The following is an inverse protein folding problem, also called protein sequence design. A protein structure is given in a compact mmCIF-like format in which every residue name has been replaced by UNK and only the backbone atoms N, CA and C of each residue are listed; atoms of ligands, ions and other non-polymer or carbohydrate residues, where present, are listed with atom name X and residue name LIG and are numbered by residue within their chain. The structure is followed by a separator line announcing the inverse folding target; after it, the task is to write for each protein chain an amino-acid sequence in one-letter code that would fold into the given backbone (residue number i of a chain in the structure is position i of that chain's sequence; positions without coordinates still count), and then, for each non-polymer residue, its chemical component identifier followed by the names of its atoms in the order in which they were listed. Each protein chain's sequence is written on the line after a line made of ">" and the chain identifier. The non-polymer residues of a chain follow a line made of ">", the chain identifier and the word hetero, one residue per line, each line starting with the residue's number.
data_IF_544610492694
#
_entry.id   IF_544610492694
#
_cell.length_a   1.000
_cell.length_b   1.000
_cell.length_c   1.000
_cell.angle_alpha   90.00
_cell.angle_beta   90.00
_cell.angle_gamma   90.00
#
_symmetry.space_group_name_H-M   'P 1'
#
loop_
_entity.id
_entity.type
_entity.pdbx_description
1 polymer ?
#
# COMPACT_ATOMS: atom_id res chain seq x y z
N UNK A 1 -22.32 28.42 22.75
CA UNK A 1 -22.73 26.99 23.08
C UNK A 1 -22.78 25.99 21.78
N UNK A 2 -24.50 26.43 21.42
CA UNK A 2 -24.63 25.76 20.51
C UNK A 2 -24.02 25.58 19.23
N UNK A 3 -24.00 26.76 18.68
CA UNK A 3 -22.90 27.15 17.36
C UNK A 3 -21.56 26.39 17.17
N UNK A 4 -20.73 25.98 18.62
CA UNK A 4 -19.94 25.73 18.51
C UNK A 4 -20.08 24.13 18.43
N UNK A 5 -21.12 23.54 18.86
CA UNK A 5 -21.33 21.98 19.16
C UNK A 5 -21.52 21.87 17.60
N UNK A 6 -22.52 22.15 16.94
CA UNK A 6 -23.10 22.35 15.56
C UNK A 6 -21.67 22.32 14.65
N UNK A 7 -20.59 23.24 14.70
CA UNK A 7 -19.30 23.30 14.48
C UNK A 7 -18.53 21.89 14.27
N UNK A 8 -18.56 21.73 15.41
CA UNK A 8 -17.36 20.18 16.33
C UNK A 8 -17.98 19.17 15.45
N UNK A 9 -19.17 19.23 15.52
CA UNK A 9 -20.12 18.23 14.62
C UNK A 9 -19.54 18.16 13.75
N UNK A 10 -19.80 19.05 12.78
CA UNK A 10 -19.77 19.05 10.98
C UNK A 10 -18.36 18.92 10.65
N UNK A 11 -17.74 19.27 11.71
CA UNK A 11 -15.91 19.10 11.34
C UNK A 11 -15.61 17.58 11.63
N UNK A 12 -15.97 16.99 12.40
CA UNK A 12 -16.04 15.45 13.13
C UNK A 12 -16.55 14.39 11.69
N UNK A 13 -17.57 14.98 11.04
CA UNK A 13 -18.14 14.36 9.88
C UNK A 13 -17.37 14.48 8.84
N UNK A 14 -17.01 16.05 8.35
CA UNK A 14 -16.05 15.87 6.96
C UNK A 14 -14.72 15.05 7.71
N UNK A 15 -14.18 14.83 8.56
CA UNK A 15 -12.84 14.73 8.90
C UNK A 15 -12.96 12.79 8.52
N UNK A 16 -14.46 12.46 8.64
CA UNK A 16 -14.73 11.55 8.48
C UNK A 16 -14.70 10.66 7.05
N UNK A 17 -15.84 11.40 6.41
CA UNK A 17 -15.68 11.33 4.90
C UNK A 17 -14.34 11.54 4.38
N UNK A 18 -13.79 12.41 4.54
CA UNK A 18 -11.92 12.94 4.19
C UNK A 18 -11.55 11.50 4.47
N UNK A 19 -11.18 11.06 5.80
CA UNK A 19 -10.57 10.01 6.43
C UNK A 19 -10.47 8.53 5.67
N UNK A 20 -11.61 8.60 5.44
CA UNK A 20 -12.10 6.99 4.85
C UNK A 20 -11.97 7.30 3.00
N UNK A 21 -11.70 8.48 2.55
CA UNK A 21 -11.53 8.78 1.28
C UNK A 21 -10.20 8.84 0.75
N UNK A 22 -9.16 9.15 2.12
CA UNK A 22 -8.28 9.18 1.70
C UNK A 22 -6.92 7.94 1.93
N UNK A 23 -7.95 7.13 2.96
CA UNK A 23 -7.27 5.68 3.15
C UNK A 23 -7.82 4.78 2.15
N UNK A 24 -8.99 5.02 1.65
CA UNK A 24 -9.08 3.87 0.49
C UNK A 24 -8.13 4.33 -0.98
N UNK A 25 -8.06 5.58 -1.01
CA UNK A 25 -6.89 6.39 -1.94
C UNK A 25 -5.10 5.69 -1.61
N UNK A 26 -5.24 5.85 -0.78
CA UNK A 26 -4.17 5.01 -0.02
C UNK A 26 -3.65 3.49 -0.48
N UNK A 27 -4.28 3.06 -0.18
CA UNK A 27 -5.06 1.41 -0.58
C UNK A 27 -5.02 1.31 -1.85
N UNK A 28 -5.68 1.80 -2.80
CA UNK A 28 -5.49 1.56 -4.06
C UNK A 28 -4.23 1.85 -4.85
N UNK A 29 -3.33 3.09 -4.38
CA UNK A 29 -2.20 3.44 -4.64
C UNK A 29 -1.07 2.34 -4.26
N UNK A 30 -1.36 1.85 -2.81
CA UNK A 30 -0.24 0.83 -2.74
C UNK A 30 -0.55 -0.40 -3.59
N UNK A 31 -1.85 -0.91 -3.88
CA UNK A 31 -2.20 -1.66 -4.30
C UNK A 31 -1.36 -1.98 -6.17
N UNK A 32 -1.63 -0.66 -6.63
CA UNK A 32 -1.04 -0.57 -7.75
C UNK A 32 0.45 -0.37 -7.87
N UNK A 33 1.22 -0.70 -7.02
CA UNK A 33 2.33 0.02 -6.80
C UNK A 33 3.59 -0.58 -7.85
N UNK A 34 4.59 -0.07 -8.58
CA UNK A 34 5.35 -0.80 -9.62
C UNK A 34 5.99 -2.03 -9.20
N UNK A 35 6.66 -1.98 -8.02
CA UNK A 35 7.36 -3.25 -7.61
C UNK A 35 6.97 -4.28 -7.38
N UNK A 36 5.25 -4.44 -6.58
CA UNK A 36 4.68 -5.39 -6.66
C UNK A 36 4.15 -6.13 -8.61
N UNK A 37 3.72 -5.17 -9.12
CA UNK A 37 3.50 -5.42 -10.51
C UNK A 37 4.43 -6.14 -11.24
N UNK A 38 6.14 -5.83 -11.04
CA UNK A 38 6.92 -6.61 -11.48
C UNK A 38 6.85 -7.64 -10.64
N UNK A 39 6.77 -8.05 -9.54
CA UNK A 39 7.60 -9.14 -9.20
C UNK A 39 6.19 -10.48 -9.50
N UNK A 40 4.79 -9.97 -9.40
CA UNK A 40 3.88 -10.77 -10.47
C UNK A 40 4.36 -11.04 -11.51
N UNK A 41 5.17 -10.15 -12.62
CA UNK A 41 4.90 -10.22 -13.89
C UNK A 41 6.44 -11.26 -13.76
N UNK A 42 7.55 -11.30 -13.07
CA UNK A 42 8.56 -11.98 -12.58
C UNK A 42 8.02 -13.22 -12.92
N UNK A 43 7.20 -13.97 -11.69
CA UNK A 43 6.08 -15.00 -11.27
C UNK A 43 5.92 -15.27 -12.37
N UNK A 44 4.99 -14.86 -13.14
CA UNK A 44 4.55 -14.77 -14.86
C UNK A 44 5.70 -15.36 -15.65
N UNK A 45 6.56 -14.40 -15.90
CA UNK A 45 7.80 -15.22 -17.13
C UNK A 45 8.46 -16.39 -16.61
N UNK A 46 8.53 -16.42 -14.66
CA UNK A 46 9.12 -17.76 -14.37
C UNK A 46 8.59 -19.00 -14.44
N UNK A 47 6.72 -18.82 -14.63
CA UNK A 47 6.10 -19.84 -14.89
C UNK A 47 6.13 -20.22 -16.32
N UNK A 48 6.16 -19.69 -17.18
CA UNK A 48 6.70 -19.76 -18.64
C UNK A 48 7.53 -20.90 -18.82
N UNK A 49 8.93 -20.90 -18.22
CA UNK A 49 10.11 -21.92 -18.69
C UNK A 49 9.83 -23.11 -17.37
N UNK A 50 8.48 -23.04 -16.41
CA UNK A 50 8.93 -24.63 -15.46
C UNK A 50 8.34 -25.45 -16.37
N UNK A 51 8.94 -26.62 -16.04
CA UNK A 51 8.59 -28.21 -16.68
C UNK A 51 6.82 -28.15 -16.63
N UNK A 52 6.31 -29.25 -17.45
CA UNK A 52 5.12 -29.55 -17.44
C UNK A 52 5.04 -30.72 -15.73
N UNK A 53 3.61 -31.03 -15.68
CA UNK A 53 3.41 -31.61 -14.23
C UNK A 53 3.46 -31.21 -12.71
N UNK A 54 3.93 -29.22 -13.01
CA UNK A 54 4.51 -28.34 -11.56
C UNK A 54 3.01 -28.42 -11.12
N UNK A 55 2.99 -28.32 -9.86
CA UNK A 55 1.57 -28.24 -9.02
C UNK A 55 2.23 -27.31 -8.29
N UNK A 56 1.36 -26.20 -7.52
CA UNK A 56 1.28 -25.05 -6.76
C UNK A 56 0.33 -24.83 -6.15
N UNK A 57 0.97 -24.90 -4.63
CA UNK A 57 0.19 -24.44 -3.12
C UNK A 57 0.65 -23.52 -2.72
N UNK A 58 -0.61 -22.61 -1.89
CA UNK A 58 -0.11 -21.93 -1.22
C UNK A 58 -0.56 -22.09 0.37
N UNK A 59 0.24 -21.94 1.35
CA UNK A 59 0.01 -21.97 2.54
C UNK A 59 1.05 -20.79 3.36
N UNK A 60 0.05 -20.35 4.35
CA UNK A 60 0.48 -19.76 4.98
C UNK A 60 0.99 -17.97 4.54
N UNK A 61 0.59 -17.65 3.30
CA UNK A 61 1.01 -16.63 2.41
C UNK A 61 1.85 -17.27 1.83
N UNK A 62 2.73 -18.05 1.98
CA UNK A 62 3.72 -18.81 1.17
C UNK A 62 3.30 -19.63 0.02
N UNK A 63 3.57 -19.06 -1.37
CA UNK A 63 3.61 -20.16 -2.87
C UNK A 63 4.53 -21.38 -2.82
N UNK A 64 4.00 -21.96 -2.31
CA UNK A 64 5.26 -22.98 -2.56
C UNK A 64 4.91 -23.89 -4.06
N UNK A 65 6.14 -24.03 -4.62
CA UNK A 65 6.05 -24.52 -5.90
C UNK A 65 6.55 -26.61 -5.36
N UNK A 66 5.50 -27.48 -5.90
CA UNK A 66 5.90 -29.06 -5.75
C UNK A 66 6.32 -29.27 -6.95
N UNK A 67 7.36 -29.91 -7.70
CA UNK A 67 7.53 -30.68 -8.52
C UNK A 67 8.50 -32.30 -8.04
N UNK A 68 8.05 -33.14 -9.47
CA UNK A 68 8.64 -34.42 -9.33
C UNK A 68 10.39 -33.96 -9.07
N UNK A 69 11.43 -35.02 -9.02
CA UNK A 69 12.57 -34.72 -9.30
C UNK A 69 13.21 -36.38 -9.27
N UNK A 70 13.00 -36.93 -10.49
CA UNK A 70 13.84 -37.96 -11.17
C UNK A 70 14.84 -38.06 -10.57
N UNK A 71 15.73 -37.55 -10.12
CA UNK A 71 17.43 -37.54 -9.67
C UNK A 71 17.01 -38.27 -7.99
N UNK A 72 16.10 -38.17 -7.08
CA UNK A 72 16.19 -38.49 -6.12
C UNK A 72 14.58 -39.35 -5.89
N UNK A 73 13.75 -39.83 -7.14
CA UNK A 73 12.82 -40.53 -6.89
C UNK A 73 11.80 -39.89 -5.89
N UNK A 74 11.75 -38.12 -5.85
CA UNK A 74 10.98 -37.96 -4.92
C UNK A 74 10.21 -36.49 -5.17
N UNK A 75 9.38 -36.02 -4.71
CA UNK A 75 8.34 -34.37 -4.95
C UNK A 75 9.41 -33.60 -4.11
N UNK A 76 9.70 -32.60 -4.73
CA UNK A 76 10.68 -31.47 -3.90
C UNK A 76 9.63 -30.81 -4.05
N UNK A 77 9.28 -29.86 -2.88
CA UNK A 77 9.04 -28.48 -2.78
C UNK A 77 9.83 -27.32 -2.11
N UNK A 78 9.32 -26.48 -2.87
CA UNK A 78 10.32 -24.65 -2.94
C UNK A 78 9.72 -23.89 -2.97
N UNK A 79 9.67 -23.07 -1.88
CA UNK A 79 9.27 -21.71 -1.65
C UNK A 79 9.30 -20.60 -3.25
N UNK A 80 8.18 -20.33 -3.79
CA UNK A 80 8.61 -19.62 -4.45
C UNK A 80 8.53 -17.86 -4.10
N UNK A 81 7.77 -17.11 -3.11
CA UNK A 81 7.38 -16.44 -2.48
C UNK A 81 6.36 -16.11 -1.88
N UNK A 82 6.42 -14.94 -0.85
CA UNK A 82 5.61 -14.62 0.12
C UNK A 82 4.19 -13.84 -0.52
N UNK A 83 3.03 -14.32 -1.08
CA UNK A 83 1.53 -13.27 -1.52
C UNK A 83 0.47 -13.40 -0.14
N UNK A 84 0.08 -12.14 0.26
CA UNK A 84 -0.75 -11.72 0.93
C UNK A 84 -1.91 -11.39 0.63
N UNK A 85 -2.86 -10.68 1.12
CA UNK A 85 -3.61 -10.14 0.55
C UNK A 85 -3.92 -8.79 -0.19
N UNK A 86 -4.02 -8.60 -0.86
CA UNK A 86 -4.73 -8.82 -1.80
C UNK A 86 -4.63 -9.81 -3.24
N UNK A 87 -3.46 -10.03 -3.21
CA UNK A 87 -3.09 -10.54 -3.87
C UNK A 87 -3.89 -11.78 -4.24
N UNK A 88 -3.80 -12.22 -5.73
CA UNK A 88 -4.31 -13.13 -6.68
C UNK A 88 -3.77 -14.62 -6.40
N UNK A 89 -2.48 -14.61 -5.99
CA UNK A 89 -1.73 -15.68 -5.94
C UNK A 89 -1.36 -15.97 -4.82
N UNK A 90 -2.61 -15.70 -3.55
CA UNK A 90 -2.78 -16.23 -2.34
C UNK A 90 -4.12 -16.58 -2.13
N UNK A 91 -4.39 -17.88 -1.79
CA UNK A 91 -5.67 -18.34 -1.71
C UNK A 91 -5.80 -19.38 -0.31
N UNK A 92 -6.88 -19.72 0.13
CA UNK A 92 -6.87 -19.80 1.72
C UNK A 92 -7.17 -21.62 1.62
N UNK A 93 -6.51 -22.23 0.99
CA UNK A 93 -6.72 -23.18 0.61
C UNK A 93 -5.39 -24.14 0.29
N UNK A 94 -5.23 -25.32 0.70
CA UNK A 94 -4.34 -26.70 0.45
C UNK A 94 -4.24 -26.61 -1.23
N UNK A 95 -5.35 -26.67 -2.05
CA UNK A 95 -5.85 -26.89 -3.06
C UNK A 95 -4.61 -26.79 -3.92
N UNK A 96 -4.68 -27.68 -4.41
CA UNK A 96 -3.51 -27.57 -5.51
C UNK A 96 -3.66 -27.02 -6.83
N UNK A 97 -2.82 -26.36 -7.74
CA UNK A 97 -3.39 -25.75 -8.60
C UNK A 97 -2.45 -25.41 -9.84
N UNK A 98 -2.80 -26.11 -11.29
CA UNK A 98 -2.12 -25.80 -12.37
C UNK A 98 -1.36 -24.79 -12.74
N UNK A 99 -0.22 -24.85 -13.78
CA UNK A 99 0.61 -24.00 -14.00
C UNK A 99 -0.41 -23.20 -14.59
N UNK A 100 -1.09 -23.75 -15.37
CA UNK A 100 -2.04 -22.47 -16.27
C UNK A 100 -3.09 -21.89 -15.60
N UNK A 101 -3.18 -22.53 -14.83
CA UNK A 101 -4.52 -21.44 -13.51
C UNK A 101 -3.32 -20.57 -13.48
N UNK A 102 -2.48 -20.65 -12.62
CA UNK A 102 -1.70 -19.92 -11.91
C UNK A 102 -0.85 -19.09 -12.83
N UNK A 103 -0.95 -19.05 -14.04
CA UNK A 103 -0.49 -18.56 -15.29
C UNK A 103 -1.64 -17.28 -15.22
N UNK A 104 -2.63 -17.54 -15.01
CA UNK A 104 -4.24 -16.79 -15.54
C UNK A 104 -4.33 -15.76 -14.49
N UNK A 105 -4.15 -16.54 -12.98
CA UNK A 105 -4.11 -15.26 -11.86
C UNK A 105 -3.10 -14.02 -11.66
N UNK A 106 -1.42 -14.74 -12.11
CA UNK A 106 -0.76 -13.79 -12.49
C UNK A 106 -0.28 -12.88 -13.30
N UNK A 107 -1.64 -12.98 -14.72
CA UNK A 107 -1.67 -12.05 -15.76
C UNK A 107 -2.77 -11.58 -15.39
N UNK A 108 -3.91 -11.56 -14.71
CA UNK A 108 -5.21 -11.25 -14.17
C UNK A 108 -4.57 -10.02 -13.73
N UNK A 109 -3.77 -10.33 -12.28
CA UNK A 109 -3.04 -9.72 -11.23
C UNK A 109 -2.56 -8.97 -11.96
N UNK A 110 -0.91 -9.14 -12.61
CA UNK A 110 -0.40 -7.95 -13.53
C UNK A 110 -1.53 -6.87 -14.26
N UNK A 111 -2.32 -7.24 -14.98
CA UNK A 111 -3.45 -6.29 -15.48
C UNK A 111 -3.96 -5.36 -14.12
N UNK A 112 -4.94 -6.05 -13.65
CA UNK A 112 -5.95 -4.91 -12.41
C UNK A 112 -4.68 -3.73 -11.61
N UNK A 113 -3.91 -4.31 -11.24
CA UNK A 113 -2.64 -3.89 -10.65
C UNK A 113 -2.15 -2.82 -11.58
N UNK A 114 -1.59 -2.78 -12.83
CA UNK A 114 -1.72 -2.10 -13.88
C UNK A 114 -2.96 -0.85 -14.22
N UNK A 115 -3.60 -1.39 -14.07
CA UNK A 115 -5.18 -0.45 -14.25
C UNK A 115 -5.22 0.69 -12.77
N UNK A 116 -4.71 0.23 -11.97
CA UNK A 116 -4.13 0.99 -10.92
C UNK A 116 -3.67 2.17 -10.67
N UNK A 117 -2.78 1.18 -11.28
CA UNK A 117 -1.45 2.46 -11.31
C UNK A 117 -1.82 3.90 -12.65
N UNK A 118 -2.24 2.97 -13.65
CA UNK A 118 -2.84 3.92 -14.98
C UNK A 118 -3.84 5.20 -14.17
N UNK A 119 -4.61 4.57 -13.64
CA UNK A 119 -5.56 5.37 -13.06
C UNK A 119 -5.87 5.99 -12.07
N UNK A 120 -5.23 5.34 -11.40
CA UNK A 120 -5.43 6.16 -10.21
C UNK A 120 -3.83 6.75 -9.39
N UNK A 121 -2.63 5.96 -9.41
CA UNK A 121 -1.06 6.70 -9.19
C UNK A 121 -0.86 7.66 -10.43
N UNK A 122 -0.83 7.96 -11.49
CA UNK A 122 -0.43 8.19 -12.44
C UNK A 122 -1.26 9.81 -12.14
N UNK A 123 -2.37 9.86 -12.03
CA UNK A 123 -3.52 11.17 -12.48
C UNK A 123 -3.43 11.43 -10.68
N UNK A 124 -3.24 11.12 -9.75
CA UNK A 124 -2.82 11.33 -8.36
C UNK A 124 -1.90 12.22 -8.34
N UNK A 125 -0.98 11.96 -8.57
CA UNK A 125 0.17 11.97 -8.24
C UNK A 125 0.47 13.68 -9.37
N UNK A 126 -0.04 13.49 -10.51
CA UNK A 126 -0.22 14.41 -11.83
C UNK A 126 -0.76 15.51 -11.14
N UNK A 127 -1.79 15.66 -10.70
CA UNK A 127 -2.74 16.52 -10.01
C UNK A 127 -2.45 17.30 -8.97
N UNK A 128 -1.61 16.00 -7.97
CA UNK A 128 -0.96 16.86 -6.72
C UNK A 128 -0.20 17.55 -7.55
N UNK A 129 1.06 17.04 -8.38
CA UNK A 129 2.06 18.32 -8.98
C UNK A 129 1.46 19.41 -9.47
N UNK A 130 0.66 19.43 -10.43
CA UNK A 130 -0.15 20.25 -11.53
C UNK A 130 -0.51 21.60 -10.29
N UNK A 131 -1.33 21.30 -8.95
CA UNK A 131 -1.64 22.17 -8.19
C UNK A 131 -0.78 22.68 -7.40
N UNK A 132 0.41 21.70 -7.21
CA UNK A 132 1.74 22.77 -6.30
C UNK A 132 2.30 23.65 -7.52
N UNK A 133 2.14 23.39 -8.86
CA UNK A 133 2.83 24.34 -9.98
C UNK A 133 2.12 25.51 -10.40
N UNK A 134 0.62 25.33 -9.85
CA UNK A 134 -0.39 26.58 -10.43
C UNK A 134 -1.15 27.22 -9.38
N UNK A 135 -1.35 26.05 -8.31
CA UNK A 135 -2.24 27.07 -7.38
C UNK A 135 -2.04 27.09 -5.99
N UNK A 136 -1.04 26.25 -5.14
CA UNK A 136 -0.78 26.38 -3.88
C UNK A 136 0.66 25.64 -3.93
N UNK A 137 1.93 26.24 -3.38
CA UNK A 137 3.13 25.48 -3.56
C UNK A 137 2.71 24.68 -1.90
N UNK A 138 1.97 24.46 -1.43
CA UNK A 138 1.77 23.70 -0.30
C UNK A 138 1.33 22.47 -0.94
N UNK A 139 1.08 22.60 -1.68
CA UNK A 139 0.76 20.76 -2.32
C UNK A 139 1.86 20.11 -2.38
N UNK A 140 3.02 20.28 -2.22
CA UNK A 140 4.30 20.04 -2.12
C UNK A 140 4.59 19.05 -1.49
N UNK A 141 3.77 18.97 -0.12
CA UNK A 141 3.36 18.17 1.15
C UNK A 141 2.55 16.90 0.93
N UNK A 142 2.03 17.54 -0.08
CA UNK A 142 1.09 16.46 -0.59
C UNK A 142 1.81 16.04 -1.60
N UNK A 143 2.56 16.03 -2.44
CA UNK A 143 3.47 15.03 -3.26
C UNK A 143 4.60 14.40 -2.75
N UNK A 144 5.60 15.33 -1.86
CA UNK A 144 6.48 14.40 -0.90
C UNK A 144 5.51 13.24 -0.30
N UNK A 145 4.89 13.57 0.88
CA UNK A 145 3.55 12.63 1.06
C UNK A 145 3.40 11.47 0.35
N UNK A 146 2.93 11.41 -0.59
CA UNK A 146 3.01 10.84 -1.88
C UNK A 146 3.89 10.06 -1.69
N UNK A 147 5.20 10.58 -2.35
CA UNK A 147 6.25 9.96 -2.45
C UNK A 147 6.55 9.46 -1.31
N UNK A 148 6.61 9.57 -0.12
CA UNK A 148 6.98 9.00 0.84
C UNK A 148 6.37 7.70 1.12
N UNK A 149 5.01 8.02 0.70
CA UNK A 149 4.24 6.53 1.23
C UNK A 149 4.46 5.72 0.23
N UNK A 150 4.81 5.86 -1.26
CA UNK A 150 4.55 4.48 -2.17
C UNK A 150 6.30 4.00 -2.00
N UNK A 151 7.53 4.99 -1.23
CA UNK A 151 8.99 4.39 -0.86
C UNK A 151 8.87 3.94 0.14
N UNK A 152 8.84 4.42 1.26
CA UNK A 152 9.46 3.91 2.87
C UNK A 152 7.87 2.84 2.77
N UNK A 153 6.69 2.90 2.42
CA UNK A 153 5.70 1.57 3.08
C UNK A 153 5.87 0.63 2.37
N UNK A 154 5.41 1.14 0.64
CA UNK A 154 5.25 0.02 -0.36
C UNK A 154 6.43 -0.54 -0.48
N UNK A 155 7.80 0.08 -1.14
CA UNK A 155 9.21 -0.72 -1.16
C UNK A 155 9.79 -1.18 0.07
N UNK A 156 9.91 -0.56 0.88
CA UNK A 156 10.65 -1.01 2.19
C UNK A 156 9.66 -1.95 3.02
N UNK A 157 8.48 -1.89 3.92
CA UNK A 157 7.89 -2.46 4.52
C UNK A 157 6.81 -3.41 3.62
N UNK A 158 6.36 -3.60 2.79
CA UNK A 158 5.19 -3.71 1.93
C UNK A 158 3.61 -4.02 2.64
N UNK A 159 3.73 -2.43 3.44
CA UNK A 159 2.88 -2.14 4.12
C UNK A 159 1.79 -0.85 3.73
N UNK A 160 0.59 -0.57 4.04
CA UNK A 160 -0.14 0.46 3.72
C UNK A 160 -0.51 1.54 4.92
N UNK A 161 0.24 2.91 4.67
CA UNK A 161 0.19 3.29 6.03
C UNK A 161 -1.64 4.17 5.77
N UNK A 162 -2.29 3.69 7.16
CA UNK A 162 -3.31 4.12 7.34
C UNK A 162 -3.14 5.55 7.91
N UNK A 163 -3.78 6.82 7.59
CA UNK A 163 -3.17 7.88 8.31
C UNK A 163 -4.69 8.21 9.77
N UNK A 164 -4.11 8.07 10.62
CA UNK A 164 -4.77 8.27 11.64
C UNK A 164 -6.08 9.21 12.15
N UNK A 165 -7.23 8.60 12.25
CA UNK A 165 -8.40 10.25 12.12
C UNK A 165 -8.13 10.93 13.19
N UNK A 166 -7.91 10.48 14.81
CA UNK A 166 -8.02 11.37 15.26
C UNK A 166 -6.46 12.83 15.01
N UNK A 167 -5.50 12.47 14.25
CA UNK A 167 -4.29 13.48 13.57
C UNK A 167 -5.50 14.22 12.32
N UNK A 168 -6.32 13.81 11.65
CA UNK A 168 -7.04 14.27 10.92
C UNK A 168 -8.27 14.95 11.13
N UNK A 169 -8.54 14.64 12.30
CA UNK A 169 -9.68 15.28 13.07
C UNK A 169 -9.03 16.65 13.36
N UNK A 170 -8.11 16.74 14.57
CA UNK A 170 -7.71 17.76 14.87
C UNK A 170 -7.14 18.93 13.56
N UNK A 171 -6.35 18.48 12.43
CA UNK A 171 -6.40 19.52 11.48
C UNK A 171 -7.59 20.09 10.80
N UNK A 172 -8.42 19.28 10.85
CA UNK A 172 -9.75 20.01 9.89
C UNK A 172 -10.12 20.97 11.27
N UNK A 173 -10.41 20.48 12.38
CA UNK A 173 -11.14 21.01 13.33
C UNK A 173 -10.33 22.27 13.66
N UNK A 174 -9.06 22.42 13.22
CA UNK A 174 -8.29 23.70 13.44
C UNK A 174 -8.66 24.28 12.19
N UNK A 175 -8.85 23.99 11.28
CA UNK A 175 -9.03 24.53 10.15
C UNK A 175 -10.30 25.54 10.29
N UNK A 176 -11.49 24.72 10.65
CA UNK A 176 -12.92 25.40 11.03
C UNK A 176 -12.48 26.28 11.77
N UNK A 177 -11.85 26.16 13.08
CA UNK A 177 -11.73 26.84 14.07
C UNK A 177 -10.88 28.30 13.75
N UNK A 178 -10.02 28.61 12.89
CA UNK A 178 -9.21 29.23 12.87
C UNK A 178 -10.27 30.06 11.37
N UNK A 179 -11.16 29.58 10.81
CA UNK A 179 -12.10 30.52 10.21
C UNK A 179 -13.21 31.75 11.72
N UNK A 180 -13.27 31.17 12.87
CA UNK A 180 -13.32 31.57 13.82
C UNK A 180 -13.29 32.69 14.33
N UNK A 181 -12.03 32.91 13.87
CA UNK A 181 -11.43 34.41 14.74
C UNK A 181 -10.94 33.89 15.99
N UNK A 182 -11.01 32.80 16.86
CA UNK A 182 -10.26 32.87 18.12
C UNK A 182 -8.42 33.38 17.44
N UNK A 183 -8.74 34.18 19.52
CA UNK A 183 -7.30 35.09 19.48
C UNK A 183 -5.86 34.77 19.31
N UNK A 184 -5.38 33.66 18.61
CA UNK A 184 -4.41 33.02 18.63
C UNK A 184 -4.24 31.93 17.91
N UNK A 185 -3.72 31.59 16.64
CA UNK A 185 -3.85 30.47 16.01
C UNK A 185 -2.53 30.51 15.23
N UNK A 186 -1.68 29.54 15.04
CA UNK A 186 -0.39 29.37 13.40
C UNK A 186 -0.68 29.59 12.42
N UNK A 187 -0.12 29.95 11.71
CA UNK A 187 -0.29 30.27 10.08
C UNK A 187 -0.82 28.57 9.85
N UNK A 188 -1.41 28.49 8.61
CA UNK A 188 -1.96 27.68 7.67
C UNK A 188 -0.46 26.81 7.29
N UNK A 189 0.43 27.61 7.11
CA UNK A 189 1.62 26.71 6.62
C UNK A 189 2.34 26.14 7.35
N UNK A 190 2.27 26.84 8.38
CA UNK A 190 3.07 25.74 9.59
C UNK A 190 2.22 25.03 10.45
N UNK A 191 1.11 24.87 10.56
CA UNK A 191 -0.30 23.74 10.72
C UNK A 191 0.20 22.56 9.83
N UNK A 192 0.03 23.39 8.16
CA UNK A 192 0.85 22.27 7.41
C UNK A 192 1.99 21.28 7.57
N UNK A 193 2.90 21.95 7.92
CA UNK A 193 4.25 21.99 7.96
C UNK A 193 4.47 21.17 9.04
N UNK A 194 3.58 21.04 10.34
CA UNK A 194 3.50 19.96 11.12
C UNK A 194 3.19 19.03 11.25
N UNK A 195 1.85 19.27 11.13
CA UNK A 195 1.10 17.97 10.20
C UNK A 195 1.63 17.10 9.62
N UNK A 196 2.31 17.77 8.20
CA UNK A 196 3.38 17.32 7.23
C UNK A 196 4.25 15.80 7.80
N UNK A 197 5.02 16.90 8.78
CA UNK A 197 6.60 16.34 9.88
C UNK A 197 6.13 14.91 10.92
N UNK A 198 5.33 14.94 11.23
CA UNK A 198 4.02 14.21 12.43
C UNK A 198 3.76 12.98 11.38
N UNK A 199 3.21 13.31 10.04
CA UNK A 199 2.87 12.01 9.11
C UNK A 199 4.26 11.48 8.64
N UNK A 200 5.32 12.22 8.28
CA UNK A 200 6.21 11.86 7.65
C UNK A 200 7.21 11.00 8.94
N UNK A 201 7.40 11.23 9.85
CA UNK A 201 7.62 10.26 11.09
C UNK A 201 7.05 9.33 11.49
N UNK A 202 5.74 9.53 11.31
CA UNK A 202 4.69 8.21 11.64
C UNK A 202 5.08 7.18 10.81
N UNK A 203 5.44 7.38 9.70
CA UNK A 203 5.39 6.52 8.04
C UNK A 203 6.62 5.84 8.33
N UNK A 204 8.25 6.79 8.94
CA UNK A 204 9.18 6.38 8.95
C UNK A 204 9.46 5.44 10.13
N UNK A 205 8.79 5.30 10.96
CA UNK A 205 8.88 4.63 12.39
C UNK A 205 8.03 3.12 11.85
N UNK A 206 6.89 3.20 10.88
CA UNK A 206 6.04 2.25 10.45
C UNK A 206 6.76 1.39 9.69
N UNK A 207 7.44 2.35 8.73
CA UNK A 207 8.37 1.37 7.53
C UNK A 207 9.53 0.59 8.22
N UNK A 208 9.92 1.40 9.41
CA UNK A 208 11.01 0.69 10.51
C UNK A 208 10.59 -0.95 10.25
N UNK A 209 9.78 -0.77 11.43
CA UNK A 209 9.41 -2.09 12.18
C UNK A 209 8.61 -2.66 11.18
N UNK A 210 8.17 -2.28 10.24
CA UNK A 210 7.91 -3.42 8.81
C UNK A 210 8.61 -4.20 7.95
N UNK A 211 9.76 -3.05 7.77
CA UNK A 211 11.26 -3.60 7.05
C UNK A 211 11.78 -4.82 8.12
N UNK A 212 11.83 -4.99 9.10
CA UNK A 212 12.17 -5.83 10.52
C UNK A 212 10.93 -7.07 9.78
N UNK A 213 10.23 -6.81 10.24
CA UNK A 213 8.95 -8.47 10.41
C UNK A 213 9.13 -8.88 8.76
N UNK A 214 9.40 -8.21 7.64
CA UNK A 214 8.90 -9.14 6.60
C UNK A 214 10.79 -9.78 6.55
N UNK A 215 11.50 -9.10 7.08
CA UNK A 215 12.87 -9.73 6.94
C UNK A 215 12.34 -11.03 7.51
N UNK A 216 12.11 -10.84 8.59
CA UNK A 216 12.20 -12.08 9.48
C UNK A 216 10.85 -13.07 9.01
N UNK A 217 10.16 -12.80 8.51
CA UNK A 217 8.97 -13.53 7.59
C UNK A 217 9.99 -14.64 6.39
N UNK A 218 10.53 -13.62 5.62
CA UNK A 218 11.24 -14.24 4.06
C UNK A 218 12.44 -15.15 5.15
N UNK A 219 12.86 -14.99 6.10
CA UNK A 219 13.88 -15.67 6.54
C UNK A 219 13.15 -17.55 7.39
N UNK A 220 11.96 -17.22 8.12
CA UNK A 220 10.94 -18.22 7.94
C UNK A 220 10.89 -19.13 6.90
N UNK A 221 10.50 -18.37 5.89
CA UNK A 221 10.16 -19.35 4.68
C UNK A 221 10.96 -19.44 3.99
N UNK A 222 12.37 -19.75 3.83
CA UNK A 222 13.43 -19.76 3.88
C UNK A 222 13.64 -19.73 2.36
N UNK A 223 13.32 -18.23 2.16
CA UNK A 223 13.35 -17.84 0.78
C UNK A 223 14.82 -16.99 0.46
N UNK A 224 15.46 -17.09 1.69
CA UNK A 224 17.43 -16.33 2.10
C UNK A 224 17.96 -16.88 0.68
N UNK A 225 18.22 -16.34 -0.31
CA UNK A 225 19.02 -16.39 -1.06
C UNK A 225 20.89 -16.92 -0.84
#
# INVERSE_FOLDING_TARGET
>A
MLNILKHLAISALISCVVWVAVTVLLALLAFGHLQIIRIVLRVRRGLARMPPGVVFHSRDNVLVLTAYNAAQDAEKNVPVGVFGWPSQLHWSSGAARSKATLRRKATAEAVWRAALFVLVTVPTFGMAGWLAATANPLWIYVVLFLVAHQILLTVLAGQVYIIKYAGLTYLTTYLFLHRTGLWWHPSPSLAAGLYFGFNMLSMAAVGWVGKSARAERVEAAGLVA
#
